data_IF_470311864152
#
_entry.id   IF_470311864152
#
_cell.length_a   1.000
_cell.length_b   1.000
_cell.length_c   1.000
_cell.angle_alpha   90.00
_cell.angle_beta   90.00
_cell.angle_gamma   90.00
#
_symmetry.space_group_name_H-M   'P 1'
#
loop_
_entity.id
_entity.type
_entity.pdbx_description
1 polymer ?
#
# COMPACT_ATOMS: atom_id res chain seq x y z
N UNK A 1 16.35 15.91 -9.02
CA UNK A 1 15.43 16.11 -9.02
C UNK A 1 14.92 15.57 -7.25
N UNK A 2 14.90 15.86 -6.30
CA UNK A 2 14.47 15.23 -4.86
C UNK A 2 13.09 14.74 -4.76
N UNK A 3 13.29 13.55 -4.32
CA UNK A 3 12.31 13.07 -3.47
C UNK A 3 12.22 13.34 -2.33
N UNK A 4 10.84 13.75 -1.30
CA UNK A 4 10.96 13.83 0.11
C UNK A 4 11.00 12.50 1.22
N UNK A 5 11.09 11.35 0.72
CA UNK A 5 11.15 10.12 1.52
C UNK A 5 12.65 9.43 0.90
N UNK A 6 13.25 8.95 1.55
CA UNK A 6 15.01 8.01 1.45
C UNK A 6 14.33 6.77 1.86
N UNK A 7 14.26 5.55 1.01
CA UNK A 7 13.87 4.34 1.66
C UNK A 7 14.99 3.44 2.11
N UNK A 8 16.17 4.22 2.30
CA UNK A 8 16.68 4.01 3.79
C UNK A 8 16.22 4.38 5.48
N UNK A 9 15.36 5.16 5.17
CA UNK A 9 15.50 5.58 6.56
C UNK A 9 14.20 4.49 6.93
N UNK A 10 12.96 4.27 5.17
CA UNK A 10 11.80 3.34 5.73
C UNK A 10 12.58 2.47 6.09
N UNK A 11 13.58 1.70 5.55
CA UNK A 11 14.04 0.58 6.08
C UNK A 11 14.87 0.22 7.47
N UNK A 12 15.32 1.65 7.80
CA UNK A 12 15.67 1.56 9.21
C UNK A 12 14.31 1.55 10.08
N UNK A 13 13.57 2.01 9.45
CA UNK A 13 12.21 1.84 10.94
C UNK A 13 11.64 0.47 10.47
N UNK A 14 11.72 0.18 9.60
CA UNK A 14 10.68 -1.57 9.02
C UNK A 14 11.18 -2.49 10.30
N UNK A 15 12.88 -2.10 10.08
CA UNK A 15 13.71 -2.87 10.85
C UNK A 15 13.53 -2.76 12.50
N UNK A 16 13.70 -1.62 13.30
CA UNK A 16 13.27 -0.90 14.35
C UNK A 16 11.90 -1.78 15.26
N UNK A 17 10.94 -2.01 14.44
CA UNK A 17 9.91 -2.37 14.79
C UNK A 17 9.41 -4.03 14.46
N UNK A 18 10.17 -4.54 13.88
CA UNK A 18 10.22 -6.16 13.82
C UNK A 18 10.18 -6.49 15.26
N UNK A 19 9.57 -7.68 15.44
CA UNK A 19 8.84 -8.63 16.54
C UNK A 19 8.01 -8.16 17.39
N UNK A 20 8.02 -6.86 17.02
CA UNK A 20 6.45 -6.35 18.00
C UNK A 20 4.64 -6.64 17.80
N UNK A 21 4.24 -7.15 18.75
CA UNK A 21 3.22 -7.78 19.17
C UNK A 21 2.77 -6.85 17.71
N UNK A 22 2.14 -7.78 16.97
CA UNK A 22 0.73 -7.52 15.81
C UNK A 22 -0.78 -7.62 16.48
N UNK A 23 -1.09 -8.42 16.78
CA UNK A 23 -2.86 -8.70 18.03
C UNK A 23 -3.06 -7.41 18.45
N UNK A 24 -2.15 -6.62 18.97
CA UNK A 24 -2.48 -5.37 19.37
C UNK A 24 -2.47 -3.98 18.71
N UNK A 25 -2.00 -4.08 17.22
CA UNK A 25 -2.00 -2.89 16.48
C UNK A 25 -0.55 -2.25 16.92
N UNK A 26 -0.02 -2.77 18.04
CA UNK A 26 1.62 -2.26 18.51
C UNK A 26 2.44 -1.92 17.05
N UNK A 27 2.80 -2.97 16.47
CA UNK A 27 3.69 -2.37 15.37
C UNK A 27 3.48 -1.67 14.41
N UNK A 28 2.22 -1.81 13.83
CA UNK A 28 1.54 -0.40 13.19
C UNK A 28 1.86 0.79 13.67
N UNK A 29 0.81 0.53 15.16
CA UNK A 29 1.23 2.14 15.73
C UNK A 29 2.59 2.72 15.80
N UNK A 30 3.62 1.67 16.28
CA UNK A 30 4.92 2.00 16.36
C UNK A 30 5.58 2.49 15.00
N UNK A 31 5.34 2.06 14.01
CA UNK A 31 5.68 2.09 12.82
C UNK A 31 5.77 3.35 12.37
N UNK A 32 4.06 4.35 12.43
CA UNK A 32 3.62 5.33 11.92
C UNK A 32 4.35 6.32 13.06
N UNK A 33 4.41 6.07 14.15
CA UNK A 33 5.11 7.04 15.44
C UNK A 33 6.30 7.21 14.85
N UNK A 34 7.30 6.15 14.00
CA UNK A 34 8.53 6.70 13.90
C UNK A 34 9.06 7.07 12.66
N UNK A 35 7.73 6.69 11.71
CA UNK A 35 7.84 7.46 10.57
C UNK A 35 7.94 8.67 10.67
N UNK A 36 6.62 9.25 11.79
CA UNK A 36 6.13 10.93 11.89
C UNK A 36 7.62 11.54 12.79
N UNK A 37 8.84 10.61 13.72
CA UNK A 37 10.04 11.15 13.92
C UNK A 37 10.44 11.82 12.74
N UNK A 38 10.91 11.02 11.88
CA UNK A 38 11.92 11.13 10.89
C UNK A 38 11.15 12.15 9.75
N UNK A 39 9.93 11.81 9.54
CA UNK A 39 9.31 12.88 8.65
C UNK A 39 8.27 13.91 9.13
N UNK A 40 8.83 15.01 10.16
CA UNK A 40 7.21 16.09 10.33
C UNK A 40 6.54 16.47 9.63
N UNK A 41 5.38 16.55 10.04
CA UNK A 41 4.57 16.96 9.10
C UNK A 41 3.92 16.24 7.29
N UNK A 42 4.86 14.90 7.47
CA UNK A 42 4.58 14.35 6.00
C UNK A 42 3.33 13.67 5.69
N UNK A 43 3.84 12.71 6.79
CA UNK A 43 2.83 11.74 7.85
C UNK A 43 1.91 11.67 8.42
N UNK A 44 0.83 11.20 7.69
CA UNK A 44 -0.57 11.20 8.91
C UNK A 44 -0.63 10.26 10.04
N UNK A 45 -0.54 11.02 10.86
CA UNK A 45 -0.99 10.37 12.45
C UNK A 45 -1.92 10.36 12.91
N UNK A 46 -3.08 10.86 12.22
CA UNK A 46 -4.43 10.75 12.70
C UNK A 46 -5.04 9.41 12.89
N UNK A 47 -6.46 9.24 12.88
CA UNK A 47 -6.87 7.81 13.19
C UNK A 47 -7.76 7.78 11.99
N UNK A 48 -6.64 7.21 11.08
CA UNK A 48 -6.36 6.76 9.43
C UNK A 48 -7.39 5.62 9.42
N UNK A 49 -7.99 5.72 8.06
CA UNK A 49 -9.07 4.64 8.08
C UNK A 49 -8.61 3.81 6.74
N UNK A 50 -8.65 2.19 7.50
CA UNK A 50 -8.49 1.23 6.74
C UNK A 50 -8.91 1.21 5.36
N UNK A 51 -8.82 0.90 4.41
CA UNK A 51 -9.20 0.75 3.10
C UNK A 51 -9.33 -0.72 2.70
N UNK A 52 -10.10 -1.40 1.90
CA UNK A 52 -9.98 -2.65 1.45
C UNK A 52 -9.06 -2.24 0.12
N UNK A 53 -8.47 -2.59 -0.49
CA UNK A 53 -7.69 -2.89 -1.46
C UNK A 53 -7.66 -4.04 -2.60
N UNK A 54 -8.09 -4.29 -3.51
CA UNK A 54 -7.97 -5.29 -4.92
C UNK A 54 -7.47 -4.88 -5.60
N UNK A 55 -6.01 -5.54 -6.28
CA UNK A 55 -5.58 -5.25 -7.63
C UNK A 55 -4.72 -6.25 -7.85
N UNK A 56 -5.15 -6.70 -9.03
CA UNK A 56 -4.02 -7.61 -10.14
C UNK A 56 -4.07 -9.14 -8.91
N UNK A 57 -5.55 -9.28 -8.41
CA UNK A 57 -5.80 -10.08 -7.60
C UNK A 57 -4.95 -10.05 -6.34
N UNK A 58 -4.47 -9.26 -5.42
CA UNK A 58 -3.97 -9.34 -4.14
C UNK A 58 -4.37 -8.37 -3.73
N UNK A 59 -5.74 -9.23 -2.83
CA UNK A 59 -6.46 -8.56 -1.75
C UNK A 59 -6.06 -8.07 -0.26
N UNK A 60 -6.57 -6.95 0.10
CA UNK A 60 -5.56 -7.19 1.74
C UNK A 60 -6.21 -4.84 2.22
N UNK A 61 -5.66 -4.92 3.30
CA UNK A 61 -5.88 -3.58 3.70
C UNK A 61 -4.82 -2.50 3.63
N UNK A 62 -5.30 -1.59 3.30
CA UNK A 62 -4.77 -0.59 3.15
C UNK A 62 -4.62 1.07 4.09
N UNK A 63 -3.89 1.35 4.27
CA UNK A 63 -3.84 2.54 5.37
C UNK A 63 -2.78 3.52 4.65
N UNK A 64 -3.15 4.55 3.94
CA UNK A 64 -2.55 5.87 3.29
C UNK A 64 -2.02 6.61 4.52
N UNK A 65 -0.13 6.71 4.45
CA UNK A 65 0.16 7.72 5.05
C UNK A 65 0.82 8.85 4.85
N UNK A 66 1.00 8.91 3.26
CA UNK A 66 1.49 10.52 2.66
C UNK A 66 1.08 9.78 0.99
N UNK A 67 0.87 10.98 0.48
CA UNK A 67 0.56 10.74 -0.63
C UNK A 67 1.19 12.35 -2.00
N UNK A 68 1.54 12.30 -3.10
CA UNK A 68 1.52 13.92 -4.08
C UNK A 68 1.82 12.40 -5.09
N UNK A 69 1.96 13.89 -5.75
CA UNK A 69 2.05 13.32 -7.35
C UNK A 69 3.18 12.56 -8.02
N UNK A 70 3.84 12.16 -7.02
CA UNK A 70 5.53 11.56 -7.22
C UNK A 70 5.61 10.44 -6.30
N UNK A 71 5.26 10.47 -5.50
CA UNK A 71 5.33 9.68 -4.11
C UNK A 71 4.43 9.10 -3.34
N UNK A 72 3.85 8.01 -2.85
CA UNK A 72 3.65 7.52 -2.06
C UNK A 72 4.00 6.75 -1.21
N UNK A 73 3.56 6.30 0.53
CA UNK A 73 3.55 6.02 1.45
C UNK A 73 2.69 5.44 2.42
N UNK A 74 2.13 3.61 1.83
CA UNK A 74 0.97 3.03 2.81
C UNK A 74 1.43 1.94 3.56
N UNK A 75 0.53 1.98 4.50
CA UNK A 75 0.91 0.51 5.56
C UNK A 75 -0.37 -0.39 4.48
N UNK A 76 0.41 -1.51 4.07
CA UNK A 76 -0.43 -2.59 3.53
C UNK A 76 -0.20 -3.89 4.26
N UNK A 77 -1.54 -4.42 4.38
CA UNK A 77 -0.99 -6.29 4.44
C UNK A 77 -2.65 -6.92 4.46
N UNK A 78 -2.49 -8.31 4.87
CA UNK A 78 -3.35 -9.25 4.51
C UNK A 78 -3.72 -10.13 5.33
N UNK A 79 -4.55 -9.96 6.39
CA UNK A 79 -4.99 -11.09 7.48
C UNK A 79 -4.99 -12.07 7.57
N UNK A 80 -5.48 -12.83 6.15
CA UNK A 80 -5.91 -14.26 5.45
C UNK A 80 -5.05 -14.55 4.38
N UNK A 81 -4.08 -13.72 4.04
CA UNK A 81 -2.94 -14.01 2.69
C UNK A 81 -3.85 -13.49 1.70
N UNK A 82 -2.85 -13.50 0.58
CA UNK A 82 -3.67 -13.56 -1.11
C UNK A 82 -2.34 -13.50 -1.97
N UNK A 83 -2.60 -13.64 -3.17
CA UNK A 83 -2.09 -14.66 -4.01
C UNK A 83 -1.95 -13.47 -5.27
N UNK A 84 -1.26 -12.83 -6.26
CA UNK A 84 -1.68 -12.03 -7.25
C UNK A 84 -0.28 -11.56 -8.28
N UNK A 85 -0.66 -10.86 -9.30
CA UNK A 85 0.44 -10.08 -10.42
C UNK A 85 0.44 -8.93 -9.41
N UNK A 86 1.88 -8.39 -9.23
CA UNK A 86 2.23 -6.83 -8.48
C UNK A 86 1.76 -5.76 -9.27
N UNK A 87 1.61 -5.85 -10.55
CA UNK A 87 1.30 -4.76 -11.83
C UNK A 87 2.88 -4.67 -12.19
N UNK A 88 2.58 -4.24 -13.83
CA UNK A 88 3.70 -3.95 -14.22
C UNK A 88 4.05 -1.87 -14.41
N UNK A 89 4.38 -1.26 -13.46
CA UNK A 89 4.66 0.28 -13.41
C UNK A 89 5.41 0.60 -14.07
N UNK A 90 5.43 1.23 -15.23
CA UNK A 90 6.44 1.75 -16.61
C UNK A 90 7.39 3.07 -15.65
N UNK A 91 6.89 3.91 -15.38
CA UNK A 91 6.95 5.40 -14.73
C UNK A 91 7.36 5.10 -13.29
N UNK A 92 7.05 4.30 -12.57
CA UNK A 92 7.25 3.96 -10.51
C UNK A 92 8.01 2.68 -10.03
N UNK A 93 8.68 3.00 -9.43
CA UNK A 93 9.63 2.12 -8.45
C UNK A 93 8.90 2.00 -7.16
N UNK A 94 8.79 0.80 -7.00
CA UNK A 94 7.63 0.44 -5.73
C UNK A 94 8.52 -0.83 -5.08
N UNK A 95 8.72 0.40 -3.75
CA UNK A 95 9.92 0.13 -2.45
C UNK A 95 8.51 -0.99 -1.42
N UNK A 96 9.15 -2.21 -0.90
CA UNK A 96 8.54 -3.00 0.36
C UNK A 96 9.29 -3.27 1.15
N UNK A 97 9.20 -2.60 2.58
CA UNK A 97 9.79 -3.14 3.82
C UNK A 97 9.21 -4.04 4.61
N UNK A 98 9.62 -5.24 4.63
CA UNK A 98 8.72 -6.12 5.32
C UNK A 98 8.71 -6.09 7.03
N UNK A 99 7.29 -5.85 7.57
CA UNK A 99 7.22 -5.50 8.82
C UNK A 99 6.85 -6.86 9.49
N UNK A 100 6.27 -7.79 8.93
CA UNK A 100 5.30 -9.03 9.52
C UNK A 100 5.39 -9.83 8.91
N UNK A 101 5.13 -11.09 9.06
CA UNK A 101 5.15 -12.44 8.02
C UNK A 101 5.86 -12.34 6.73
N UNK A 102 5.85 -12.97 5.84
CA UNK A 102 6.56 -13.62 4.86
C UNK A 102 5.86 -13.04 3.06
N UNK A 103 6.82 -12.97 2.78
CA UNK A 103 6.29 -12.77 0.84
C UNK A 103 7.27 -13.61 0.08
N UNK A 104 6.54 -14.07 -0.55
CA UNK A 104 7.14 -14.83 -1.79
C UNK A 104 7.23 -14.43 -3.27
N UNK A 105 8.05 -14.56 -3.90
CA UNK A 105 8.05 -13.41 -5.64
C UNK A 105 8.94 -14.14 -6.08
N UNK A 106 8.45 -14.09 -7.43
CA UNK A 106 9.16 -14.90 -8.79
C UNK A 106 8.90 -13.53 -9.84
N UNK A 107 9.95 -13.47 -10.83
CA UNK A 107 10.20 -12.68 -12.03
C UNK A 107 8.65 -13.25 -13.04
N UNK A 108 8.22 -12.40 -13.55
CA UNK A 108 7.34 -12.57 -14.49
C UNK A 108 8.25 -12.36 -15.96
N UNK A 109 9.41 -11.52 -15.66
CA UNK A 109 10.24 -11.42 -17.50
C UNK A 109 11.92 -12.27 -17.08
N UNK A 110 11.99 -12.90 -15.96
CA UNK A 110 12.87 -14.00 -16.15
C UNK A 110 12.51 -15.44 -16.85
N UNK A 111 13.55 -15.78 -17.35
CA UNK A 111 13.10 -17.39 -17.71
C UNK A 111 13.35 -18.30 -16.72
N UNK A 112 13.93 -17.82 -15.51
CA UNK A 112 13.84 -18.63 -14.30
C UNK A 112 13.04 -18.94 -13.92
N UNK A 113 12.96 -20.47 -13.23
CA UNK A 113 11.73 -21.33 -12.95
C UNK A 113 12.01 -21.48 -11.23
N UNK A 114 12.83 -20.76 -10.85
CA UNK A 114 12.85 -20.30 -9.83
C UNK A 114 12.82 -19.34 -8.72
N UNK A 115 12.20 -19.18 -7.70
CA UNK A 115 11.14 -17.92 -6.95
C UNK A 115 12.71 -17.62 -6.39
N UNK A 116 12.39 -16.32 -6.51
CA UNK A 116 13.04 -15.02 -5.36
C UNK A 116 13.52 -15.63 -4.53
N UNK A 117 13.98 -15.20 -3.60
CA UNK A 117 14.45 -15.45 -1.89
C UNK A 117 13.27 -14.58 -1.22
N UNK A 118 12.52 -16.03 -0.74
CA UNK A 118 11.51 -14.84 0.58
C UNK A 118 11.89 -13.71 1.30
N UNK A 119 11.37 -12.59 0.99
CA UNK A 119 11.02 -11.48 2.26
C UNK A 119 10.90 -11.61 3.45
N UNK A 120 12.08 -11.49 4.52
CA UNK A 120 11.33 -12.08 5.69
C UNK A 120 11.71 -10.20 6.56
N UNK A 121 11.20 -10.36 7.51
CA UNK A 121 10.57 -9.32 8.44
C UNK A 121 12.07 -8.34 8.92
N UNK A 122 12.18 -6.99 8.37
CA UNK A 122 13.29 -6.06 8.29
C UNK A 122 14.31 -6.32 7.49
N UNK A 123 13.63 -7.09 6.17
CA UNK A 123 13.92 -6.73 4.60
C UNK A 123 13.31 -5.96 3.92
N UNK A 124 14.11 -5.53 2.99
CA UNK A 124 13.63 -4.95 1.73
C UNK A 124 13.37 -5.44 -0.02
N UNK A 125 12.66 -4.98 -0.82
CA UNK A 125 12.75 -5.33 -1.80
C UNK A 125 12.10 -3.69 -3.00
N UNK A 126 12.71 -4.15 -3.73
CA UNK A 126 12.89 -3.03 -4.91
C UNK A 126 12.05 -3.45 -5.99
N UNK A 127 10.81 -3.29 -6.47
CA UNK A 127 10.46 -3.79 -8.14
C UNK A 127 10.91 -2.15 -8.66
N UNK A 128 11.27 -2.67 -9.84
CA UNK A 128 11.93 -1.43 -10.34
C UNK A 128 10.78 -1.29 -11.88
N UNK A 129 11.06 0.17 -12.58
CA UNK A 129 10.33 0.72 -13.49
C UNK A 129 10.10 -0.65 -14.34
N UNK A 130 8.83 -0.39 -15.16
CA UNK A 130 8.95 -1.95 -16.10
C UNK A 130 8.75 -2.92 -16.26
N UNK A 131 9.25 -3.50 -14.58
CA UNK A 131 9.20 -5.16 -14.31
C UNK A 131 8.02 -5.71 -13.63
N UNK A 132 7.30 -6.82 -13.77
CA UNK A 132 6.56 -7.30 -12.95
C UNK A 132 6.69 -8.62 -12.41
N UNK A 133 5.98 -8.92 -11.29
CA UNK A 133 6.41 -10.52 -10.57
C UNK A 133 5.21 -10.54 -9.78
N UNK A 134 5.05 -12.23 -10.12
CA UNK A 134 3.62 -13.23 -9.24
C UNK A 134 4.58 -12.76 -7.73
N UNK A 135 3.09 -12.86 -6.77
CA UNK A 135 3.74 -12.56 -5.13
C UNK A 135 2.63 -13.32 -4.68
N UNK A 136 2.95 -13.90 -3.59
CA UNK A 136 2.20 -14.39 -2.18
C UNK A 136 2.87 -13.69 -1.46
N UNK A 137 1.84 -13.09 -0.87
CA UNK A 137 1.60 -12.20 0.58
C UNK A 137 1.30 -13.07 1.73
N UNK A 138 1.80 -14.16 2.81
CA UNK A 138 1.16 -15.08 3.97
C UNK A 138 0.60 -14.36 4.63
N UNK A 139 -0.90 -15.38 5.35
CA UNK A 139 -1.18 -14.84 6.10
C UNK A 139 -0.87 -14.09 7.43
N UNK A 140 -1.42 -12.71 7.88
CA UNK A 140 -0.51 -11.90 8.62
C UNK A 140 1.04 -11.09 8.37
N UNK A 141 0.88 -11.14 7.33
CA UNK A 141 2.12 -10.51 6.52
C UNK A 141 1.66 -8.87 6.76
N UNK A 142 2.66 -7.67 7.13
CA UNK A 142 2.29 -6.59 6.90
C UNK A 142 3.26 -5.95 6.77
N UNK A 143 3.28 -4.66 5.70
CA UNK A 143 4.56 -4.11 4.89
C UNK A 143 4.31 -2.65 4.54
N UNK A 144 5.40 -1.67 5.04
CA UNK A 144 5.60 -0.55 3.88
C UNK A 144 5.30 -0.85 2.67
N UNK A 145 4.47 0.18 2.49
CA UNK A 145 5.19 0.48 0.46
C UNK A 145 5.14 1.38 0.01
N UNK A 146 6.08 2.15 -0.25
CA UNK A 146 6.44 3.26 -0.80
C UNK A 146 6.66 3.37 -2.25
N UNK A 147 5.94 4.18 -3.33
CA UNK A 147 6.23 4.18 -4.32
C UNK A 147 7.02 5.12 -4.99
N UNK A 148 7.72 5.45 -5.76
CA UNK A 148 8.58 6.93 -6.05
C UNK A 148 8.26 6.83 -7.83
N UNK A 149 7.98 7.53 -8.51
CA UNK A 149 8.47 8.05 -9.74
C UNK A 149 7.14 8.54 -10.20
N UNK A 150 6.32 8.70 -10.70
CA UNK A 150 5.28 9.29 -12.14
C UNK A 150 3.86 8.79 -11.18
N UNK A 151 3.78 8.80 -9.53
CA UNK A 151 2.77 8.31 -9.09
C UNK A 151 1.14 8.05 -9.50
N UNK A 152 0.96 9.47 -10.44
CA UNK A 152 -0.59 9.68 -11.39
C UNK A 152 -0.84 8.83 -12.09
N UNK A 153 0.43 8.00 -12.82
CA UNK A 153 0.51 6.67 -13.20
C UNK A 153 -0.09 5.38 -12.78
N UNK A 154 0.35 5.13 -11.39
CA UNK A 154 -0.06 3.71 -10.88
C UNK A 154 -2.00 4.34 -10.64
N UNK A 155 -2.35 5.26 -10.40
CA UNK A 155 -3.83 5.29 -10.45
C UNK A 155 -4.81 4.48 -11.19
N UNK A 156 -4.86 4.27 -12.38
CA UNK A 156 -5.50 3.12 -13.41
C UNK A 156 -5.35 1.95 -12.74
N UNK A 157 -4.28 0.92 -12.14
CA UNK A 157 -4.36 0.28 -11.76
C UNK A 157 -4.48 -0.09 -10.13
N UNK A 158 -4.23 0.37 -9.78
CA UNK A 158 -4.68 0.89 -7.88
C UNK A 158 -6.19 1.46 -8.57
N UNK A 159 -6.98 1.62 -9.46
CA UNK A 159 -8.66 2.42 -8.89
C UNK A 159 -9.08 0.96 -10.37
N UNK A 160 -8.60 0.15 -10.77
CA UNK A 160 -9.68 -0.68 -11.69
C UNK A 160 -10.09 -1.74 -10.96
N UNK A 161 -9.65 -1.91 -9.91
CA UNK A 161 -10.47 -3.21 -9.18
C UNK A 161 -11.33 -2.28 -7.71
N UNK A 162 -10.28 -1.01 -7.48
CA UNK A 162 -11.34 -0.36 -6.33
C UNK A 162 -12.67 0.16 -7.24
N UNK A 163 -12.86 0.67 -8.11
CA UNK A 163 -13.89 0.88 -9.55
C UNK A 163 -14.67 -0.32 -9.63
N UNK A 164 -14.09 -1.46 -10.51
CA UNK A 164 -15.00 -2.79 -10.41
C UNK A 164 -15.51 -3.28 -9.41
N UNK A 165 -14.77 -3.62 -8.18
CA UNK A 165 -14.90 -4.24 -6.76
C UNK A 165 -16.04 -2.90 -6.24
N UNK A 166 -15.98 -1.86 -6.47
CA UNK A 166 -17.13 -0.95 -6.16
C UNK A 166 -18.06 -1.17 -7.29
N UNK A 167 -18.68 -2.40 -8.07
CA UNK A 167 -19.69 -2.41 -8.35
C UNK A 167 -20.94 -3.16 -7.24
N UNK A 168 -20.58 -2.95 -6.05
CA UNK A 168 -21.62 -2.49 -4.78
C UNK A 168 -22.45 -1.54 -5.02
N UNK A 169 -23.41 -1.28 -5.91
CA UNK A 169 -24.35 -0.40 -6.04
C UNK A 169 -25.02 0.26 -4.82
N UNK A 170 -24.97 -0.30 -3.86
CA UNK A 170 -25.16 0.43 -2.46
C UNK A 170 -24.07 1.17 -2.01
N UNK A 171 -22.84 1.07 -2.34
CA UNK A 171 -21.89 2.67 -1.48
C UNK A 171 -22.48 3.52 -2.34
N UNK A 172 -22.78 4.12 -3.50
CA UNK A 172 -23.15 4.52 -4.69
C UNK A 172 -24.42 5.27 -4.51
N UNK A 173 -25.73 4.26 -3.83
CA UNK A 173 -26.78 4.69 -3.31
C UNK A 173 -26.92 6.03 -2.62
N UNK A 174 -25.86 5.30 -1.34
CA UNK A 174 -25.68 5.97 -0.55
C UNK A 174 -25.23 7.66 -0.58
N UNK A 175 -23.87 7.62 -1.54
CA UNK A 175 -23.84 8.70 -1.88
C UNK A 175 -24.61 9.89 -2.19
N UNK A 176 -25.02 9.44 -3.62
CA UNK A 176 -26.32 9.96 -4.07
C UNK A 176 -27.33 10.34 -3.70
N UNK A 177 -27.79 9.78 -2.41
CA UNK A 177 -29.03 10.20 -1.73
C UNK A 177 -28.41 11.34 -0.35
N UNK A 178 -27.23 11.32 -0.40
CA UNK A 178 -26.31 12.83 0.71
C UNK A 178 -26.04 14.10 -0.23
N UNK A 179 -25.98 13.46 -1.45
CA UNK A 179 -25.82 14.51 -2.51
C UNK A 179 -26.81 15.72 -3.17
N UNK A 180 -28.31 14.48 -3.09
CA UNK A 180 -29.78 14.74 -3.42
C UNK A 180 -30.13 16.03 -2.21
N UNK A 181 -29.34 15.69 -1.02
CA UNK A 181 -29.68 16.14 0.49
C UNK A 181 -29.34 17.55 0.32
N UNK A 182 -28.19 17.62 -0.44
CA UNK A 182 -27.42 18.89 -0.20
C UNK A 182 -27.60 20.10 -1.46
N UNK A 183 -28.13 19.66 -2.53
CA UNK A 183 -28.29 20.40 -3.28
C UNK A 183 -30.04 21.17 -3.51
N UNK A 184 -30.97 20.06 -2.54
CA UNK A 184 -32.25 20.54 -2.28
C UNK A 184 -32.13 21.65 -0.99
N UNK A 185 -31.45 21.25 -0.30
CA UNK A 185 -31.33 22.54 0.91
C UNK A 185 -30.81 24.41 0.19
N UNK A 186 -30.14 23.96 -1.13
CA UNK A 186 -29.48 25.23 -1.49
C UNK A 186 -30.64 26.22 -2.69
N UNK A 187 -31.45 25.44 -3.09
CA UNK A 187 -32.77 26.06 -3.92
C UNK A 187 -33.60 26.33 -2.47
N UNK A 188 -33.61 26.21 -1.26
CA UNK A 188 -34.66 26.73 -0.35
C UNK A 188 -33.63 28.13 0.29
N UNK A 189 -33.11 28.63 0.25
CA UNK A 189 -32.81 29.75 0.55
C UNK A 189 -32.45 30.85 -0.92
#
# INVERSE_FOLDING_TARGET
MTYKIDPDVLHTVAKQVVGLPLEDGGLLAHAIERLAAEYPDLIDTGPGRWVGSKAGGILGKVRFLYFSRREYLVLFGSPTGTQGFSGRYKHVDIHKFLLAGQIDSYDLDSDDMVPLPTLLPGERTCLERGHARGLTIHPGSWHLEYGRGAVVTTLPFAMVDTLLVSLEFESVRRSTAEFSKLVSRRFRR
#
